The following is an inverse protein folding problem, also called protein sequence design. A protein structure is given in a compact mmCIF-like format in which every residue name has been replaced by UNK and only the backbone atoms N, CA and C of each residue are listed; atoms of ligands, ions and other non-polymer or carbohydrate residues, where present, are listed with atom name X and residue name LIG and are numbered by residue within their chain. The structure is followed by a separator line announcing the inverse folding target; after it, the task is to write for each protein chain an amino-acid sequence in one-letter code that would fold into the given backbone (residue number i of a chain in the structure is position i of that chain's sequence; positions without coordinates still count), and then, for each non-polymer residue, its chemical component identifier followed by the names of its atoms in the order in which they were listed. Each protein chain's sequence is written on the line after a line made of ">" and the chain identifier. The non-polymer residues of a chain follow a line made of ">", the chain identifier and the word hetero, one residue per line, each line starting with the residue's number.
data_IF_914944906323
#
_entry.id   IF_914944906323
#
_cell.length_a   1.000
_cell.length_b   1.000
_cell.length_c   1.000
_cell.angle_alpha   90.00
_cell.angle_beta   90.00
_cell.angle_gamma   90.00
#
_symmetry.space_group_name_H-M   'P 1'
#
loop_
_entity.id
_entity.type
_entity.pdbx_description
1 polymer ?
#
# COMPACT_ATOMS: atom_id res chain seq x y z
N UNK A 1 28.16 46.60 -70.16
CA UNK A 1 26.95 46.34 -69.05
C UNK A 1 26.11 47.68 -68.31
N UNK A 2 24.49 47.59 -68.55
CA UNK A 2 24.18 48.87 -68.24
C UNK A 2 23.58 48.92 -66.77
N UNK A 3 23.90 50.39 -66.43
CA UNK A 3 23.92 50.00 -64.76
C UNK A 3 22.76 50.25 -64.60
N UNK A 4 21.41 50.42 -65.26
CA UNK A 4 20.33 50.56 -64.96
C UNK A 4 19.63 48.57 -64.53
N UNK A 5 20.79 48.06 -65.31
CA UNK A 5 19.86 46.54 -64.48
C UNK A 5 20.49 45.77 -63.33
N UNK A 6 21.83 46.84 -63.26
CA UNK A 6 22.36 46.31 -61.45
C UNK A 6 21.11 47.00 -60.48
N UNK A 7 20.82 48.25 -60.64
CA UNK A 7 20.26 48.60 -59.37
C UNK A 7 19.18 47.57 -59.29
N UNK A 8 18.32 47.58 -60.45
CA UNK A 8 16.47 46.41 -60.34
C UNK A 8 17.11 44.76 -59.89
N UNK A 9 18.15 44.91 -60.51
CA UNK A 9 18.71 43.44 -59.57
C UNK A 9 18.90 43.31 -57.54
N UNK A 10 19.52 44.42 -57.51
CA UNK A 10 19.86 44.59 -56.29
C UNK A 10 18.20 45.00 -55.08
N UNK A 11 17.30 45.59 -56.05
CA UNK A 11 16.39 46.09 -55.83
C UNK A 11 15.01 44.75 -55.07
N UNK A 12 15.15 44.02 -56.06
CA UNK A 12 14.66 42.57 -56.02
C UNK A 12 15.04 41.63 -54.83
N UNK A 13 16.33 41.78 -55.07
CA UNK A 13 16.99 40.76 -53.78
C UNK A 13 16.69 41.68 -52.43
N UNK A 14 16.99 42.98 -52.32
CA UNK A 14 16.41 43.54 -50.97
C UNK A 14 14.48 42.84 -50.88
N UNK A 15 13.40 43.10 -51.50
CA UNK A 15 12.37 42.59 -51.64
C UNK A 15 11.73 41.53 -51.57
N UNK A 16 12.64 40.20 -51.98
CA UNK A 16 12.81 39.05 -51.28
C UNK A 16 13.36 39.04 -50.10
N UNK A 17 13.96 39.31 -49.69
CA UNK A 17 14.82 39.02 -48.09
C UNK A 17 14.02 39.27 -46.78
N UNK A 18 13.26 40.67 -47.18
CA UNK A 18 12.05 41.32 -46.77
C UNK A 18 10.84 40.37 -46.44
N UNK A 19 10.89 40.14 -47.52
CA UNK A 19 9.30 38.55 -47.37
C UNK A 19 9.40 37.63 -46.96
N UNK A 20 10.72 37.10 -47.28
CA UNK A 20 11.09 35.84 -45.93
C UNK A 20 11.44 35.89 -44.54
N UNK A 21 11.49 37.50 -44.29
CA UNK A 21 11.82 37.62 -43.11
C UNK A 21 10.61 37.89 -42.12
N UNK A 22 9.61 38.48 -43.01
CA UNK A 22 8.56 39.29 -42.92
C UNK A 22 7.87 37.07 -42.02
N UNK A 23 7.68 36.47 -43.34
CA UNK A 23 7.44 35.18 -43.64
C UNK A 23 7.67 34.50 -42.41
N UNK A 24 8.85 34.61 -41.87
CA UNK A 24 9.98 33.82 -40.60
C UNK A 24 9.14 34.65 -39.50
N UNK A 25 9.05 35.23 -39.10
CA UNK A 25 8.46 36.45 -38.27
C UNK A 25 6.96 35.63 -38.09
N UNK A 26 6.23 36.04 -39.06
CA UNK A 26 4.86 35.08 -39.12
C UNK A 26 4.90 33.74 -38.30
N UNK A 27 5.92 33.14 -38.95
CA UNK A 27 5.39 31.69 -38.45
C UNK A 27 6.45 31.19 -36.91
N UNK A 28 6.94 31.90 -36.56
CA UNK A 28 7.56 32.08 -35.44
C UNK A 28 6.31 32.89 -34.06
N UNK A 29 5.55 33.70 -34.67
CA UNK A 29 4.54 33.90 -34.10
C UNK A 29 3.62 33.41 -34.16
N UNK A 30 3.09 32.53 -34.80
CA UNK A 30 2.07 31.43 -34.87
C UNK A 30 2.10 30.03 -34.33
N UNK A 31 3.29 29.49 -34.24
CA UNK A 31 3.98 28.70 -33.11
C UNK A 31 3.49 28.95 -32.11
N UNK A 32 3.56 29.85 -31.39
CA UNK A 32 2.93 30.22 -29.59
C UNK A 32 1.92 30.22 -29.87
N UNK A 33 1.06 29.25 -30.89
CA UNK A 33 -0.29 28.93 -29.93
C UNK A 33 0.43 28.71 -28.37
N UNK A 34 -0.82 29.19 -27.64
CA UNK A 34 -0.75 29.19 -26.13
C UNK A 34 -0.54 27.87 -26.10
N UNK A 35 0.22 27.47 -25.14
CA UNK A 35 0.38 26.00 -24.61
C UNK A 35 -1.03 25.94 -23.84
N UNK A 36 -2.21 25.03 -24.79
CA UNK A 36 -3.19 24.60 -23.53
C UNK A 36 -2.02 23.65 -22.53
N UNK A 37 -2.33 24.22 -21.74
CA UNK A 37 -2.01 23.26 -20.62
C UNK A 37 -2.81 21.97 -21.03
N UNK A 38 -2.51 21.07 -21.58
CA UNK A 38 -3.33 19.76 -21.28
C UNK A 38 -3.27 19.49 -19.93
N UNK A 39 -4.76 20.26 -19.62
CA UNK A 39 -5.52 20.11 -18.23
C UNK A 39 -5.57 18.53 -17.90
N UNK A 40 -4.66 18.09 -16.93
CA UNK A 40 -4.17 16.61 -16.95
C UNK A 40 -5.60 15.83 -16.93
N UNK A 41 -5.60 14.88 -17.33
CA UNK A 41 -6.65 14.11 -17.68
C UNK A 41 -7.17 13.75 -16.17
N UNK A 42 -8.25 13.62 -16.07
CA UNK A 42 -8.76 13.10 -14.32
C UNK A 42 -8.19 11.78 -14.25
N UNK A 43 -7.33 11.52 -13.29
CA UNK A 43 -7.22 10.02 -12.78
C UNK A 43 -8.21 9.69 -12.65
N UNK A 44 -8.18 8.18 -13.35
CA UNK A 44 -10.02 6.93 -13.34
C UNK A 44 -9.23 6.12 -11.96
N UNK A 45 -9.50 6.20 -10.97
CA UNK A 45 -9.37 4.61 -9.99
C UNK A 45 -10.10 3.68 -9.81
N UNK A 46 -9.98 2.52 -9.66
CA UNK A 46 -10.69 1.45 -9.73
C UNK A 46 -10.08 1.04 -8.27
N UNK A 47 -11.04 0.46 -7.14
CA UNK A 47 -10.89 0.51 -6.10
C UNK A 47 -11.82 -1.08 -5.91
N UNK A 48 -11.21 -1.84 -5.50
CA UNK A 48 -11.90 -3.49 -5.02
C UNK A 48 -11.85 -3.62 -3.21
N UNK A 49 -12.95 -3.73 -2.57
CA UNK A 49 -13.16 -4.45 -1.10
C UNK A 49 -13.69 -5.63 -1.33
N UNK A 50 -12.79 -6.84 -1.03
CA UNK A 50 -13.07 -8.26 -0.77
C UNK A 50 -13.05 -8.81 0.28
N UNK A 51 -13.72 -9.57 0.89
CA UNK A 51 -13.43 -10.27 1.76
C UNK A 51 -13.57 -11.63 1.53
N UNK A 52 -12.32 -12.70 1.35
CA UNK A 52 -12.02 -14.13 0.55
C UNK A 52 -12.86 -15.17 1.07
N UNK A 53 -12.75 -15.22 2.56
CA UNK A 53 -13.82 -15.91 3.80
C UNK A 53 -12.20 -17.38 3.60
N UNK A 54 -11.15 -17.45 2.81
CA UNK A 54 -10.11 -18.00 2.71
C UNK A 54 -9.93 -18.84 4.30
N UNK A 55 -10.58 -18.83 4.99
CA UNK A 55 -10.36 -19.10 6.26
C UNK A 55 -10.98 -20.61 6.54
N UNK A 56 -12.01 -20.66 5.46
CA UNK A 56 -12.94 -21.86 5.69
C UNK A 56 -12.66 -22.49 4.09
N UNK A 57 -11.59 -24.10 4.23
CA UNK A 57 -11.27 -25.06 3.40
C UNK A 57 -12.51 -25.52 3.02
N UNK A 58 -13.49 -26.00 4.01
CA UNK A 58 -15.16 -26.33 3.62
C UNK A 58 -15.58 -25.72 2.22
N UNK A 59 -15.45 -24.63 2.24
CA UNK A 59 -16.20 -23.86 1.50
C UNK A 59 -15.59 -23.63 0.11
N UNK A 60 -14.24 -23.51 0.34
CA UNK A 60 -12.93 -23.48 -0.98
C UNK A 60 -11.99 -24.63 -0.88
N UNK A 61 -12.48 -25.83 -1.48
CA UNK A 61 -11.80 -27.52 -1.22
C UNK A 61 -10.49 -27.05 -2.60
N UNK A 62 -10.32 -26.26 -3.08
CA UNK A 62 -9.60 -26.41 -4.18
C UNK A 62 -9.43 -24.44 -4.26
N UNK A 63 -8.58 -24.01 -3.25
CA UNK A 63 -7.69 -22.80 -3.05
C UNK A 63 -7.16 -22.26 -4.29
N UNK A 64 -6.38 -23.05 -4.75
CA UNK A 64 -5.46 -22.86 -6.13
C UNK A 64 -6.54 -21.80 -7.25
N UNK A 65 -7.78 -22.79 -7.71
CA UNK A 65 -8.68 -22.39 -8.67
C UNK A 65 -8.91 -21.31 -8.30
N UNK A 66 -9.99 -20.74 -6.81
CA UNK A 66 -10.44 -19.98 -6.25
C UNK A 66 -9.47 -18.49 -6.66
N UNK A 67 -8.50 -18.86 -6.26
CA UNK A 67 -7.40 -17.62 -6.23
C UNK A 67 -7.20 -17.21 -7.85
N UNK A 68 -6.99 -18.40 -8.83
CA UNK A 68 -6.79 -18.29 -10.48
C UNK A 68 -8.18 -17.04 -10.60
N UNK A 69 -9.56 -17.26 -10.18
CA UNK A 69 -10.57 -17.12 -10.72
C UNK A 69 -10.72 -15.58 -9.72
N UNK A 70 -9.81 -15.17 -8.31
CA UNK A 70 -9.55 -14.21 -8.13
C UNK A 70 -8.73 -12.96 -8.85
N UNK A 71 -7.89 -13.68 -9.19
CA UNK A 71 -6.52 -12.59 -9.90
C UNK A 71 -7.77 -12.70 -11.64
N UNK A 72 -8.15 -12.98 -11.90
CA UNK A 72 -8.98 -13.12 -13.25
C UNK A 72 -10.45 -12.26 -13.43
N UNK A 73 -10.50 -12.05 -12.26
CA UNK A 73 -11.84 -10.89 -11.94
C UNK A 73 -11.13 -9.25 -11.54
N UNK A 74 -9.84 -9.41 -11.08
CA UNK A 74 -9.35 -8.01 -10.98
C UNK A 74 -8.43 -7.87 -12.07
N UNK A 75 -8.10 -8.68 -13.17
CA UNK A 75 -7.46 -8.10 -14.50
C UNK A 75 -8.89 -7.65 -15.60
N UNK A 76 -9.56 -8.45 -15.59
CA UNK A 76 -10.29 -8.23 -16.48
C UNK A 76 -11.02 -7.11 -16.00
N UNK A 77 -11.56 -6.43 -14.35
CA UNK A 77 -12.04 -4.92 -14.27
C UNK A 77 -10.68 -3.99 -14.30
N UNK A 78 -9.42 -4.16 -14.72
CA UNK A 78 -8.67 -3.32 -14.51
C UNK A 78 -8.49 -3.05 -13.14
N UNK A 79 -8.22 -3.65 -11.70
CA UNK A 79 -8.54 -3.48 -10.36
C UNK A 79 -7.33 -2.45 -10.40
N UNK A 80 -7.01 -1.12 -9.71
CA UNK A 80 -6.10 -0.65 -9.25
C UNK A 80 -5.52 -0.58 -8.02
N UNK A 81 -6.27 -0.79 -6.96
CA UNK A 81 -6.13 -0.92 -5.22
C UNK A 81 -6.99 -1.70 -4.91
N UNK A 82 -6.74 -2.87 -4.09
CA UNK A 82 -7.46 -3.83 -3.44
C UNK A 82 -7.49 -3.80 -1.51
N UNK A 83 -8.53 -4.06 -1.19
CA UNK A 83 -8.81 -4.18 0.40
C UNK A 83 -8.92 -5.80 0.51
N UNK A 84 -8.11 -6.21 0.71
CA UNK A 84 -8.44 -7.66 1.00
C UNK A 84 -8.69 -7.92 2.57
N UNK A 85 -9.86 -8.83 2.66
CA UNK A 85 -10.26 -9.15 3.94
C UNK A 85 -10.31 -11.29 3.94
N UNK A 86 -9.88 -11.67 5.13
CA UNK A 86 -9.70 -13.13 5.15
C UNK A 86 -8.74 -13.89 4.64
N UNK A 87 -8.05 -13.31 3.73
CA UNK A 87 -6.67 -13.97 3.21
C UNK A 87 -5.56 -15.05 4.44
N UNK A 88 -6.07 -16.15 3.64
CA UNK A 88 -4.99 -17.25 3.99
C UNK A 88 -3.51 -16.75 4.12
N UNK A 89 -2.83 -16.58 5.31
CA UNK A 89 -1.50 -16.47 5.08
C UNK A 89 -0.81 -17.70 5.38
N UNK A 90 -0.33 -18.54 4.42
CA UNK A 90 0.95 -19.57 4.17
C UNK A 90 1.38 -18.46 3.36
N UNK A 91 2.84 -19.31 3.90
CA UNK A 91 4.05 -18.45 2.52
C UNK A 91 3.50 -19.00 0.63
N UNK A 92 2.63 -20.60 1.07
CA UNK A 92 2.31 -20.59 -0.87
C UNK A 92 0.97 -19.68 -0.94
N UNK A 93 0.07 -19.68 -0.02
CA UNK A 93 -1.53 -18.69 -0.64
C UNK A 93 -1.29 -17.32 -0.59
N UNK A 94 -0.42 -16.96 -0.19
CA UNK A 94 -0.30 -15.20 -0.52
C UNK A 94 0.61 -15.05 -1.25
N UNK A 95 1.56 -15.40 -2.19
CA UNK A 95 2.47 -15.69 -3.32
C UNK A 95 1.65 -15.95 -4.36
N UNK A 96 0.56 -17.24 -4.05
CA UNK A 96 -0.15 -17.17 -5.53
C UNK A 96 -0.75 -16.36 -5.69
N UNK A 97 -1.35 -15.17 -5.19
CA UNK A 97 -2.34 -14.43 -6.00
C UNK A 97 -1.07 -13.24 -6.84
N UNK A 98 -0.34 -13.34 -6.04
CA UNK A 98 0.89 -12.14 -6.66
C UNK A 98 1.58 -12.74 -7.92
N UNK A 99 1.98 -14.38 -7.66
CA UNK A 99 2.38 -14.77 -9.05
C UNK A 99 1.38 -14.87 -10.18
N UNK A 100 0.41 -15.43 -9.65
CA UNK A 100 -1.02 -15.58 -11.06
C UNK A 100 -0.89 -13.99 -11.80
N UNK A 101 -1.26 -13.38 -10.44
CA UNK A 101 -1.61 -12.15 -11.54
C UNK A 101 -0.13 -10.99 -12.19
N UNK A 102 1.10 -11.61 -11.59
CA UNK A 102 2.35 -11.28 -12.17
C UNK A 102 2.80 -12.13 -13.49
N UNK A 103 2.36 -13.78 -13.21
CA UNK A 103 2.69 -14.17 -14.94
C UNK A 103 1.78 -14.09 -15.86
N UNK A 104 0.23 -12.85 -15.51
CA UNK A 104 -0.45 -12.69 -16.37
C UNK A 104 -0.22 -11.19 -17.06
N UNK A 105 1.03 -10.52 -16.06
CA UNK A 105 1.49 -8.78 -16.58
C UNK A 105 0.51 -7.76 -15.90
N UNK A 106 0.27 -8.61 -14.47
CA UNK A 106 -0.65 -7.86 -13.69
C UNK A 106 -0.07 -7.93 -12.56
N UNK A 107 1.44 -7.30 -12.84
CA UNK A 107 1.74 -7.03 -11.04
C UNK A 107 1.48 -6.63 -10.35
N UNK A 108 0.96 -6.43 -8.88
CA UNK A 108 0.83 -5.59 -7.94
C UNK A 108 1.69 -5.64 -6.71
N UNK A 109 1.77 -4.29 -6.23
CA UNK A 109 2.78 -4.04 -5.03
C UNK A 109 1.59 -4.94 -3.53
N UNK A 110 2.22 -5.24 -3.06
CA UNK A 110 1.24 -5.88 -1.65
C UNK A 110 1.81 -5.55 0.17
N UNK A 111 0.90 -5.12 0.65
CA UNK A 111 0.68 -4.88 2.36
C UNK A 111 0.21 -5.84 2.76
N UNK A 112 0.45 -6.40 3.32
CA UNK A 112 -0.12 -7.89 4.13
C UNK A 112 0.02 -7.84 5.93
N UNK A 113 -0.79 -8.00 6.36
CA UNK A 113 -0.83 -8.36 7.98
C UNK A 113 -1.71 -9.37 8.73
N UNK A 114 -0.97 -10.18 9.22
CA UNK A 114 -1.66 -11.09 10.29
C UNK A 114 -2.84 -10.24 11.06
N UNK A 115 -4.07 -10.35 11.04
CA UNK A 115 -4.91 -10.58 12.28
C UNK A 115 -4.53 -11.21 13.52
N UNK A 116 -4.13 -12.19 13.68
CA UNK A 116 -3.17 -12.82 14.95
C UNK A 116 -4.45 -13.88 14.89
N UNK A 117 -5.48 -14.11 13.97
CA UNK A 117 -6.23 -14.81 14.37
C UNK A 117 -5.97 -16.43 13.63
N UNK A 118 -5.60 -17.50 14.09
CA UNK A 118 -5.98 -18.67 13.20
C UNK A 118 -7.47 -19.82 13.03
N UNK A 119 -7.82 -20.15 11.95
CA UNK A 119 -8.97 -20.41 11.68
C UNK A 119 -8.30 -21.84 11.11
N UNK A 120 -9.07 -23.14 12.07
CA UNK A 120 -8.49 -24.46 11.49
C UNK A 120 -7.23 -24.87 11.23
N UNK A 121 -6.48 -24.26 11.47
CA UNK A 121 -5.08 -24.27 11.22
C UNK A 121 -3.74 -23.50 10.78
N UNK A 122 -5.14 -22.49 9.88
CA UNK A 122 -4.84 -21.37 9.26
C UNK A 122 -4.30 -19.97 9.71
N UNK A 123 -3.48 -19.26 9.50
CA UNK A 123 -3.47 -17.76 10.21
C UNK A 123 -4.33 -16.57 9.00
N UNK A 124 -4.78 -15.79 9.44
CA UNK A 124 -6.09 -14.76 8.82
C UNK A 124 -5.12 -13.53 8.67
N UNK A 125 -5.73 -13.08 7.56
CA UNK A 125 -4.65 -11.72 7.15
C UNK A 125 -5.97 -11.19 6.45
N UNK A 126 -5.52 -9.27 6.25
CA UNK A 126 -5.46 -8.29 5.50
C UNK A 126 -4.48 -8.03 4.59
N UNK A 127 -4.80 -7.37 3.51
CA UNK A 127 -3.92 -6.77 2.54
C UNK A 127 -4.20 -5.72 1.74
N UNK A 128 -3.66 -5.54 1.70
CA UNK A 128 -4.07 -3.88 1.01
C UNK A 128 -2.65 -4.50 -0.84
N UNK A 129 -3.26 -4.54 -1.82
CA UNK A 129 -2.47 -4.66 -3.30
C UNK A 129 -2.73 -3.25 -4.01
N UNK A 130 -1.83 -2.88 -4.74
CA UNK A 130 -1.90 -1.69 -5.67
C UNK A 130 -0.81 -1.86 -6.49
N UNK A 131 -1.39 -1.38 -7.98
CA UNK A 131 -0.85 -1.36 -8.85
C UNK A 131 0.35 -0.55 -9.21
N UNK A 132 0.02 0.64 -8.12
CA UNK A 132 0.91 1.70 -7.47
C UNK A 132 1.67 1.37 -6.46
N UNK A 133 3.29 1.94 -6.92
CA UNK A 133 3.93 2.18 -5.40
C UNK A 133 3.64 2.34 -4.19
N UNK A 134 3.56 1.12 -3.15
CA UNK A 134 3.17 1.49 -1.55
C UNK A 134 4.45 2.19 -0.87
N UNK A 135 3.88 3.40 -0.57
CA UNK A 135 4.93 4.56 0.52
C UNK A 135 4.74 4.03 1.75
N UNK A 136 4.64 4.95 2.90
CA UNK A 136 4.59 4.57 4.09
C UNK A 136 3.20 3.62 4.58
N UNK A 137 3.69 2.99 5.39
CA UNK A 137 2.76 1.83 5.90
C UNK A 137 2.32 2.11 7.37
N UNK A 138 1.06 1.69 7.93
CA UNK A 138 1.25 1.30 9.34
C UNK A 138 0.23 0.33 9.67
N UNK A 139 0.25 -0.54 10.76
CA UNK A 139 -0.85 -1.39 11.15
C UNK A 139 -1.09 -0.78 12.67
N UNK A 140 -2.27 0.20 12.76
CA UNK A 140 -3.47 0.20 14.35
C UNK A 140 -3.99 -0.57 14.55
N UNK A 141 -3.62 -1.04 15.46
CA UNK A 141 -4.39 -2.02 16.91
C UNK A 141 -5.29 -0.88 17.58
N UNK A 142 -6.68 -1.48 17.72
CA UNK A 142 -7.57 -0.50 18.72
C UNK A 142 -7.48 -1.22 19.79
N UNK A 143 -7.59 -0.96 20.93
CA UNK A 143 -7.69 -1.24 22.40
C UNK A 143 -9.30 -2.20 22.44
N UNK A 144 -9.17 -3.06 23.39
CA UNK A 144 -10.18 -4.07 23.44
C UNK A 144 -11.20 -3.98 24.06
N UNK A 145 -12.22 -3.76 23.25
CA UNK A 145 -13.54 -3.48 23.41
C UNK A 145 -14.18 -4.66 23.65
N UNK A 146 -14.37 -4.92 25.22
CA UNK A 146 -15.09 -6.28 25.59
C UNK A 146 -14.87 -7.58 25.55
N UNK A 147 -14.02 -7.98 24.23
CA UNK A 147 -14.08 -9.76 24.32
C UNK A 147 -12.58 -10.07 23.85
N UNK A 148 -11.91 -9.84 24.70
CA UNK A 148 -10.27 -10.60 24.72
C UNK A 148 -9.04 -10.71 23.60
N UNK A 149 -10.01 -10.50 22.56
CA UNK A 149 -9.49 -10.36 20.95
C UNK A 149 -8.60 -9.52 20.73
N UNK A 150 -7.65 -9.04 20.30
CA UNK A 150 -7.02 -7.75 19.80
C UNK A 150 -7.23 -7.56 18.14
N UNK A 151 -8.27 -7.68 18.09
CA UNK A 151 -8.87 -8.29 16.38
C UNK A 151 -9.38 -7.17 15.24
N UNK A 152 -9.21 -5.68 16.00
CA UNK A 152 -10.02 -4.60 15.52
C UNK A 152 -8.26 -4.08 15.12
N UNK A 153 -8.24 -4.40 13.69
CA UNK A 153 -6.98 -3.67 13.03
C UNK A 153 -7.33 -3.01 11.67
N UNK A 154 -6.60 -2.02 11.70
CA UNK A 154 -6.52 -1.24 9.97
C UNK A 154 -5.12 -1.26 9.37
N UNK A 155 -4.90 -1.36 8.21
CA UNK A 155 -3.49 -0.95 7.41
C UNK A 155 -4.42 0.15 6.70
N UNK A 156 -3.11 0.92 7.02
CA UNK A 156 -2.97 2.41 6.70
C UNK A 156 -1.72 2.20 5.80
N UNK A 157 -2.31 2.36 4.24
CA UNK A 157 -1.03 2.67 3.30
C UNK A 157 -1.06 3.74 2.42
N UNK A 158 0.03 4.88 2.41
CA UNK A 158 0.61 5.79 1.04
C UNK A 158 0.30 4.78 -0.25
N UNK A 159 -0.13 5.24 -0.85
CA UNK A 159 -0.27 4.87 -2.47
C UNK A 159 -0.42 6.10 -3.57
N UNK A 160 1.28 5.86 -4.07
CA UNK A 160 1.78 6.72 -4.95
C UNK A 160 1.32 6.78 -6.39
N UNK A 161 0.05 7.66 -7.15
CA UNK A 161 -0.22 7.46 -7.30
C UNK A 161 0.56 8.07 -9.25
N UNK A 162 0.52 9.16 -8.98
CA UNK A 162 1.72 9.80 -9.59
C UNK A 162 2.79 10.60 -8.98
N UNK A 163 3.75 11.75 -9.73
CA UNK A 163 5.13 11.73 -9.08
C UNK A 163 5.10 12.97 -7.47
N UNK A 164 3.72 13.43 -7.95
CA UNK A 164 3.01 14.71 -7.10
C UNK A 164 1.67 14.43 -6.61
N UNK A 165 1.47 13.15 -6.53
CA UNK A 165 0.03 13.04 -5.96
C UNK A 165 0.33 11.65 -5.63
N UNK A 166 0.07 11.73 -3.89
CA UNK A 166 -0.30 10.40 -3.11
C UNK A 166 -1.45 10.66 -2.10
N UNK A 167 -2.35 9.36 -2.43
CA UNK A 167 -3.46 9.68 -1.31
C UNK A 167 -3.29 8.18 -0.17
N UNK A 168 -3.69 8.26 0.62
CA UNK A 168 -3.72 7.16 1.87
C UNK A 168 -5.15 6.27 1.87
N UNK A 169 -4.99 4.56 2.02
CA UNK A 169 -5.41 3.57 1.69
C UNK A 169 -5.52 2.68 2.74
N UNK A 170 -6.82 2.70 3.69
CA UNK A 170 -7.25 2.13 4.78
C UNK A 170 -8.14 0.81 4.49
N UNK A 171 -7.63 -0.06 4.65
CA UNK A 171 -8.01 -1.40 4.88
C UNK A 171 -8.28 -1.96 6.04
N UNK A 172 -9.53 -2.33 6.45
CA UNK A 172 -10.80 -2.21 7.58
C UNK A 172 -11.23 -3.80 7.72
N UNK A 173 -11.23 -4.63 8.63
CA UNK A 173 -12.47 -5.63 9.27
C UNK A 173 -12.49 -5.75 10.54
N UNK A 174 -13.44 -5.14 11.50
CA UNK A 174 -13.30 -5.12 12.72
C UNK A 174 -14.32 -6.51 12.85
N UNK A 175 -14.11 -7.25 13.66
CA UNK A 175 -15.06 -8.62 14.37
C UNK A 175 -16.18 -7.94 14.51
N UNK A 176 -17.61 -8.48 13.99
CA UNK A 176 -18.90 -8.56 14.17
C UNK A 176 -18.97 -8.38 15.66
N UNK A 177 -20.09 -6.73 15.82
CA UNK A 177 -19.74 -6.80 17.63
C UNK A 177 -20.59 -7.24 17.85
N UNK A 178 -20.99 -7.79 19.25
CA UNK A 178 -22.35 -7.81 19.91
C UNK A 178 -23.36 -7.19 19.79
N UNK A 179 -23.19 -5.70 19.78
CA UNK A 179 -24.13 -4.32 19.67
C UNK A 179 -23.54 -2.92 19.22
N UNK A 180 -24.42 -2.36 18.30
CA UNK A 180 -23.88 -1.03 18.27
C UNK A 180 -23.07 0.05 19.08
N UNK A 181 -23.61 -0.48 20.59
CA UNK A 181 -22.66 0.41 21.68
C UNK A 181 -21.13 0.15 21.56
N UNK A 182 -21.09 -1.32 21.55
CA UNK A 182 -19.82 -1.62 21.18
C UNK A 182 -18.90 -1.19 20.07
N UNK A 183 -19.55 -0.91 18.95
CA UNK A 183 -18.97 -0.21 17.58
C UNK A 183 -19.18 1.03 17.88
N UNK A 184 -19.41 1.68 18.66
CA UNK A 184 -19.02 3.09 18.67
C UNK A 184 -17.99 3.44 19.02
N UNK A 185 -17.53 2.58 20.81
CA UNK A 185 -15.88 2.73 20.57
C UNK A 185 -15.24 2.40 20.17
N UNK A 186 -15.50 1.65 19.08
CA UNK A 186 -14.29 1.38 18.03
C UNK A 186 -14.29 2.23 16.97
N UNK A 187 -15.36 2.50 15.96
CA UNK A 187 -15.59 3.99 15.21
C UNK A 187 -15.18 5.27 15.61
N UNK A 188 -15.07 5.43 17.05
CA UNK A 188 -14.85 6.47 17.90
C UNK A 188 -12.87 6.89 17.34
N UNK A 189 -12.66 5.57 17.82
CA UNK A 189 -10.80 5.47 17.63
C UNK A 189 -10.31 5.20 16.13
N UNK A 190 -11.11 4.56 15.50
CA UNK A 190 -10.89 4.47 14.04
C UNK A 190 -11.15 6.40 13.30
N UNK A 191 -12.15 7.01 13.69
CA UNK A 191 -12.03 7.98 13.15
C UNK A 191 -11.15 9.01 13.89
N UNK A 192 -10.74 9.09 15.26
CA UNK A 192 -9.29 9.97 15.76
C UNK A 192 -8.22 9.50 15.05
N UNK A 193 -8.46 8.20 14.59
CA UNK A 193 -6.57 7.68 13.94
C UNK A 193 -6.89 8.30 11.95
N UNK A 194 -7.54 8.30 11.80
CA UNK A 194 -8.28 8.03 10.05
C UNK A 194 -8.20 10.08 10.06
N UNK A 195 -8.65 10.61 11.20
CA UNK A 195 -8.68 12.50 10.75
C UNK A 195 -7.53 13.53 11.44
N UNK A 196 -6.41 12.18 12.03
CA UNK A 196 -5.42 12.98 12.39
C UNK A 196 -4.20 12.52 11.06
N UNK A 197 -4.53 11.92 10.02
CA UNK A 197 -3.98 11.77 8.73
C UNK A 197 -3.44 12.76 7.84
N UNK A 198 -2.71 13.72 8.04
CA UNK A 198 -2.17 14.69 7.06
C UNK A 198 -2.31 14.25 5.68
N UNK A 199 -3.05 13.89 5.38
CA UNK A 199 -3.61 13.49 3.87
C UNK A 199 -4.51 14.17 3.23
N UNK A 200 -4.80 14.63 2.23
CA UNK A 200 -5.95 15.70 1.45
C UNK A 200 -6.96 14.85 0.50
N UNK A 201 -6.38 13.17 0.94
CA UNK A 201 -7.29 11.98 -0.09
C UNK A 201 -7.00 10.61 0.47
N UNK A 202 -8.43 10.24 1.55
CA UNK A 202 -8.49 9.27 2.30
C UNK A 202 -9.32 8.18 1.92
N UNK A 203 -9.16 6.98 0.85
CA UNK A 203 -10.19 5.71 0.89
C UNK A 203 -10.17 4.74 2.09
N UNK A 204 -11.43 4.56 2.38
CA UNK A 204 -11.44 3.62 3.37
C UNK A 204 -11.85 2.43 3.12
N UNK A 205 -11.73 1.28 2.43
CA UNK A 205 -12.38 0.17 2.11
C UNK A 205 -12.16 -1.18 3.17
N UNK A 206 -13.58 -2.49 3.28
CA UNK A 206 -13.18 -3.38 3.73
C UNK A 206 -14.98 -4.21 4.27
N UNK A 207 -14.57 -4.98 5.20
CA UNK A 207 -15.92 -6.14 5.42
C UNK A 207 -15.92 -4.94 6.72
N UNK A 208 -17.14 -4.47 7.06
CA UNK A 208 -17.28 -3.64 8.31
C UNK A 208 -18.34 -5.00 9.55
N UNK A 209 -18.58 -5.83 8.73
CA UNK A 209 -19.78 -6.69 9.21
C UNK A 209 -20.82 -5.49 10.14
N UNK A 210 -21.66 -5.19 9.27
CA UNK A 210 -22.72 -4.01 9.98
C UNK A 210 -23.24 -3.60 8.49
N UNK A 211 -24.54 -3.34 8.73
CA UNK A 211 -25.44 -3.01 8.16
C UNK A 211 -25.78 -1.23 7.95
N UNK A 212 -25.81 -0.51 6.31
CA UNK A 212 -26.33 0.68 6.59
C UNK A 212 -27.80 1.23 8.10
N UNK A 213 -28.22 -0.21 7.77
CA UNK A 213 -29.64 0.42 8.98
C UNK A 213 -29.20 0.82 10.37
N UNK A 214 -27.83 -0.08 10.74
CA UNK A 214 -27.69 0.04 12.16
C UNK A 214 -27.14 1.51 12.57
N UNK A 215 -27.76 1.51 13.64
CA UNK A 215 -27.37 3.31 14.47
C UNK A 215 -25.71 3.71 14.01
N UNK A 216 -24.82 2.54 14.52
CA UNK A 216 -23.29 2.85 14.14
C UNK A 216 -22.90 3.06 12.96
N UNK A 217 -23.68 2.57 11.89
CA UNK A 217 -23.48 2.99 10.66
C UNK A 217 -23.25 4.60 10.34
N UNK A 218 -24.30 5.61 11.05
CA UNK A 218 -24.45 7.02 10.72
C UNK A 218 -23.17 7.51 11.68
N UNK A 219 -22.23 6.76 11.96
CA UNK A 219 -21.04 6.98 12.39
C UNK A 219 -20.12 7.41 11.63
N UNK A 220 -19.98 6.73 10.62
CA UNK A 220 -18.81 6.45 9.26
C UNK A 220 -19.66 7.29 8.45
N UNK A 221 -20.58 7.39 8.20
CA UNK A 221 -21.48 7.84 7.09
C UNK A 221 -21.70 9.11 7.37
N UNK A 222 -21.21 9.87 8.66
CA UNK A 222 -21.57 11.51 8.76
C UNK A 222 -19.90 12.03 8.90
N UNK A 223 -18.58 11.38 8.35
CA UNK A 223 -17.44 11.90 8.46
C UNK A 223 -16.85 11.37 6.72
N UNK A 224 -17.55 10.61 6.19
CA UNK A 224 -17.24 9.56 4.88
C UNK A 224 -18.24 9.71 3.90
N UNK A 225 -18.68 9.64 2.69
CA UNK A 225 -19.00 9.36 1.77
C UNK A 225 -19.09 7.69 1.38
N UNK A 226 -20.39 7.18 1.57
CA UNK A 226 -20.26 5.91 0.65
C UNK A 226 -20.56 5.29 -0.51
N UNK A 227 -19.50 5.17 -0.89
CA UNK A 227 -19.69 5.57 -2.94
C UNK A 227 -20.67 4.64 -3.29
N UNK A 228 -20.97 3.15 -2.32
CA UNK A 228 -22.52 2.72 -2.81
C UNK A 228 -23.61 3.64 -2.77
N UNK A 229 -23.90 4.30 -1.65
CA UNK A 229 -24.91 4.90 -1.27
C UNK A 229 -24.97 6.39 -2.50
N UNK A 230 -23.68 6.78 -3.17
CA UNK A 230 -23.26 7.93 -4.64
C UNK A 230 -23.76 7.41 -5.34
N UNK A 231 -23.70 6.00 -5.56
CA UNK A 231 -24.01 5.12 -6.97
C UNK A 231 -25.29 4.93 -7.36
N UNK A 232 -25.54 5.56 -8.99
CA UNK A 232 -26.95 4.77 -8.92
C UNK A 232 -27.20 3.73 -9.24
N UNK A 233 -26.24 2.35 -9.62
CA UNK A 233 -26.00 1.00 -9.34
C UNK A 233 -26.17 0.64 -7.84
N UNK A 234 -27.21 0.39 -7.86
CA UNK A 234 -28.08 -0.62 -6.40
C UNK A 234 -27.54 -2.07 -5.48
N UNK A 235 -26.87 -2.90 -6.57
CA UNK A 235 -26.05 -3.96 -7.15
C UNK A 235 -25.08 -3.94 -5.38
N UNK A 236 -24.34 -3.00 -5.53
CA UNK A 236 -23.67 -2.85 -3.97
C UNK A 236 -24.36 -2.43 -2.95
N UNK A 237 -25.55 -2.85 -2.72
CA UNK A 237 -26.41 -2.74 -1.85
C UNK A 237 -26.44 -4.54 -1.32
N UNK A 238 -25.68 -5.10 -1.66
CA UNK A 238 -25.63 -6.94 -1.19
C UNK A 238 -24.45 -6.99 -1.87
N UNK A 239 -23.61 -7.18 -0.50
CA UNK A 239 -22.01 -7.44 -0.83
C UNK A 239 -21.79 -9.09 -0.23
N UNK A 240 -23.07 -9.27 0.88
CA UNK A 240 -22.73 -11.04 0.94
C UNK A 240 -24.02 -11.85 0.82
N UNK A 241 -23.78 -13.30 0.72
CA UNK A 241 -24.48 -13.99 0.35
C UNK A 241 -25.43 -14.61 1.57
N UNK A 242 -27.04 -14.06 0.94
CA UNK A 242 -27.97 -14.31 2.09
C UNK A 242 -28.10 -15.71 2.58
N UNK A 243 -27.55 -16.61 1.62
CA UNK A 243 -27.78 -17.97 2.23
C UNK A 243 -27.00 -18.67 3.31
N UNK A 244 -25.52 -17.81 3.16
CA UNK A 244 -24.25 -18.00 3.96
C UNK A 244 -25.29 -17.33 5.29
N UNK A 245 -26.12 -16.42 5.56
CA UNK A 245 -26.57 -15.08 6.20
C UNK A 245 -27.82 -15.04 6.67
N UNK A 246 -28.94 -16.28 6.80
CA UNK A 246 -30.11 -16.20 6.64
C UNK A 246 -31.00 -15.23 7.67
N UNK A 247 -29.81 -14.68 8.95
CA UNK A 247 -30.68 -13.95 10.19
C UNK A 247 -30.51 -12.21 9.31
N UNK A 248 -29.74 -11.76 8.62
CA UNK A 248 -29.69 -10.37 7.77
C UNK A 248 -30.80 -10.18 6.55
N UNK A 249 -31.49 -8.89 6.86
CA UNK A 249 -32.46 -8.70 5.33
C UNK A 249 -31.78 -8.67 4.69
N UNK A 250 -33.20 -8.69 3.61
CA UNK A 250 -32.42 -8.66 2.08
C UNK A 250 -31.59 -8.19 1.22
N UNK A 251 -31.44 -7.04 2.07
CA UNK A 251 -30.23 -5.90 1.72
C UNK A 251 -28.80 -6.12 2.35
N UNK A 252 -28.28 -6.78 2.10
CA UNK A 252 -27.01 -7.40 3.31
C UNK A 252 -25.84 -6.62 2.73
N UNK A 253 -25.94 -5.59 2.40
CA UNK A 253 -24.36 -4.70 2.28
C UNK A 253 -23.73 -4.29 3.39
N UNK A 254 -22.45 -4.88 3.59
CA UNK A 254 -21.46 -5.09 4.94
C UNK A 254 -20.30 -4.86 4.57
N UNK A 255 -19.78 -5.11 3.15
CA UNK A 255 -18.70 -4.00 2.67
C UNK A 255 -18.73 -3.21 2.09
N UNK A 256 -17.86 -1.83 2.36
CA UNK A 256 -17.96 -0.68 1.78
C UNK A 256 -16.58 0.02 1.64
N UNK A 257 -16.91 0.72 0.22
CA UNK A 257 -15.58 1.78 0.10
C UNK A 257 -16.13 2.89 0.49
N UNK A 258 -15.56 3.23 1.43
CA UNK A 258 -15.83 4.87 1.82
C UNK A 258 -14.67 5.81 1.16
N UNK A 259 -14.76 7.14 1.15
CA UNK A 259 -13.75 7.79 1.43
C UNK A 259 -14.04 9.41 1.46
N UNK A 260 -12.90 10.07 1.62
CA UNK A 260 -12.94 12.22 2.12
C UNK A 260 -12.76 12.33 0.81
N UNK A 261 -13.86 13.08 0.66
CA UNK A 261 -13.81 14.06 -0.65
C UNK A 261 -14.54 14.57 -1.05
N UNK A 262 -14.89 16.07 -1.90
CA UNK A 262 -15.50 16.33 -2.78
C UNK A 262 -15.35 16.21 -4.37
N UNK A 263 -13.89 15.58 -4.38
CA UNK A 263 -12.92 15.80 -5.45
C UNK A 263 -12.85 14.92 -6.08
N UNK A 264 -13.99 13.63 -5.65
CA UNK A 264 -14.22 12.48 -6.14
C UNK A 264 -15.63 12.45 -7.16
N UNK A 265 -15.59 12.54 -8.10
CA UNK A 265 -17.08 11.49 -8.70
C UNK A 265 -16.88 10.48 -8.84
N UNK A 266 -18.10 9.74 -7.74
CA UNK A 266 -17.87 7.93 -7.70
C UNK A 266 -18.98 7.74 -9.38
N UNK A 267 -18.33 7.30 -10.28
CA UNK A 267 -19.05 6.86 -11.42
C UNK A 267 -19.90 5.50 -11.09
N UNK A 268 -19.22 4.48 -10.78
CA UNK A 268 -19.93 3.21 -10.63
C UNK A 268 -19.52 2.61 -9.66
N UNK A 269 -20.24 1.85 -8.46
CA UNK A 269 -19.74 0.95 -7.15
C UNK A 269 -20.53 -0.30 -8.04
N UNK A 270 -20.15 -1.19 -8.19
CA UNK A 270 -20.81 -2.74 -8.56
C UNK A 270 -19.90 -3.95 -7.75
N UNK A 271 -21.42 -4.50 -7.31
CA UNK A 271 -21.21 -6.51 -6.85
C UNK A 271 -21.15 -7.69 -7.64
N UNK A 272 -20.19 -8.12 -8.11
CA UNK A 272 -20.34 -8.62 -8.83
C UNK A 272 -20.62 -10.40 -8.25
N UNK A 273 -22.40 -10.68 -8.29
CA UNK A 273 -22.51 -11.72 -8.06
C UNK A 273 -22.40 -13.36 -8.49
N UNK A 274 -22.25 -12.94 -9.73
CA UNK A 274 -21.76 -14.37 -10.74
C UNK A 274 -19.90 -15.19 -9.74
N UNK A 275 -19.26 -14.17 -9.23
CA UNK A 275 -18.46 -14.70 -8.52
C UNK A 275 -18.72 -14.88 -7.18
N UNK A 276 -19.38 -16.38 -7.27
CA UNK A 276 -19.75 -17.01 -6.09
C UNK A 276 -18.67 -18.00 -5.31
N UNK A 277 -17.32 -17.51 -4.88
CA UNK A 277 -16.17 -18.22 -4.37
C UNK A 277 -16.03 -17.93 -3.26
N UNK A 278 -16.51 -16.69 -2.53
CA UNK A 278 -16.70 -16.38 -1.20
C UNK A 278 -18.22 -16.35 -0.98
N UNK A 279 -18.75 -16.08 0.46
CA UNK A 279 -19.76 -16.05 0.82
C UNK A 279 -19.92 -14.72 0.66
N UNK A 280 -18.66 -13.87 0.37
CA UNK A 280 -18.88 -12.06 0.14
C UNK A 280 -19.24 -12.14 -1.40
N UNK A 281 -19.53 -10.93 -1.77
CA UNK A 281 -19.42 -10.66 -3.29
C UNK A 281 -18.26 -9.37 -3.06
N UNK A 282 -17.28 -9.48 -4.32
CA UNK A 282 -16.43 -8.34 -4.32
C UNK A 282 -17.53 -6.53 -4.73
N UNK A 283 -17.16 -5.65 -4.28
CA UNK A 283 -17.43 -4.72 -3.94
C UNK A 283 -16.40 -3.76 -4.85
N UNK A 284 -16.65 -3.46 -6.13
CA UNK A 284 -15.53 -2.63 -6.92
C UNK A 284 -16.70 -1.16 -7.16
N UNK A 285 -15.39 0.10 -6.81
CA UNK A 285 -16.10 1.28 -7.02
C UNK A 285 -14.81 1.62 -8.04
N UNK A 286 -15.26 2.50 -8.59
CA UNK A 286 -14.60 3.74 -10.00
C UNK A 286 -14.97 4.74 -9.61
N UNK A 287 -13.59 5.92 -9.60
CA UNK A 287 -13.44 7.24 -9.08
C UNK A 287 -12.83 7.80 -10.06
N UNK A 288 -13.18 9.06 -10.43
CA UNK A 288 -12.36 10.24 -11.24
C UNK A 288 -12.02 11.10 -10.03
N UNK A 289 -10.67 10.91 -9.77
CA UNK A 289 -10.11 12.46 -8.87
C UNK A 289 -10.33 14.19 -10.14
N UNK A 290 -10.80 14.35 -9.36
CA UNK A 290 -10.49 16.23 -10.18
C UNK A 290 -9.08 17.03 -9.87
N UNK A 291 -8.58 16.71 -10.61
CA UNK A 291 -7.25 17.26 -10.57
C UNK A 291 -7.73 19.17 -9.42
N UNK A 292 -7.08 18.91 -8.28
CA UNK A 292 -7.14 20.15 -7.54
C UNK A 292 -6.33 21.15 -8.31
N UNK A 293 -6.31 22.22 -9.13
CA UNK A 293 -5.03 22.72 -9.59
C UNK A 293 -4.17 22.63 -8.54
N UNK A 294 -2.80 21.97 -8.61
CA UNK A 294 -2.13 22.59 -7.74
C UNK A 294 -1.49 24.11 -7.70
N UNK A 295 -1.89 25.32 -6.97
CA UNK A 295 -1.54 26.51 -6.73
C UNK A 295 0.09 26.37 -7.50
N UNK A 296 0.02 27.33 -8.67
CA UNK A 296 0.88 27.36 -9.48
C UNK A 296 1.81 28.38 -8.22
N UNK A 297 3.07 27.78 -8.15
CA UNK A 297 4.29 28.55 -6.69
C UNK A 297 3.89 30.17 -7.81
N UNK A 298 3.16 30.91 -7.12
CA UNK A 298 2.96 32.12 -8.17
C UNK A 298 4.29 32.92 -7.52
N UNK A 299 5.34 33.05 -8.71
CA UNK A 299 6.50 33.57 -8.71
C UNK A 299 6.58 34.69 -8.28
N UNK A 300 6.63 34.60 -6.76
CA UNK A 300 6.91 35.96 -5.70
C UNK A 300 8.32 36.54 -6.35
N UNK A 301 8.23 37.54 -6.86
CA UNK A 301 9.51 38.10 -7.12
C UNK A 301 10.53 38.17 -5.85
N UNK A 302 11.48 37.71 -6.26
CA UNK A 302 12.41 37.62 -5.54
C UNK A 302 12.83 38.67 -4.53
N UNK A 303 12.52 38.79 -3.28
CA UNK A 303 12.55 40.17 -2.62
C UNK A 303 14.41 40.54 -2.76
N UNK A 304 14.42 41.69 -3.56
CA UNK A 304 15.87 42.03 -3.45
C UNK A 304 16.56 42.33 -2.56
N UNK A 305 18.11 41.40 -2.53
CA UNK A 305 18.42 41.07 -1.77
C UNK A 305 19.54 42.19 -1.21
N UNK A 306 19.16 42.80 -0.16
CA UNK A 306 19.74 43.79 0.58
C UNK A 306 20.71 43.12 1.41
N UNK A 307 22.33 43.53 1.20
CA UNK A 307 23.58 43.33 1.67
C UNK A 307 23.05 43.13 3.56
N UNK A 308 22.87 42.57 4.20
CA UNK A 308 22.78 42.25 5.55
C UNK A 308 24.65 42.28 5.88
N UNK A 309 24.57 43.45 6.61
CA UNK A 309 26.32 43.17 7.14
C UNK A 309 26.23 42.11 8.07
N UNK A 310 27.25 41.22 8.31
CA UNK A 310 27.72 40.40 8.84
C UNK A 310 28.71 40.73 10.12
N UNK A 311 27.53 40.85 11.49
CA UNK A 311 28.59 40.77 12.61
C UNK A 311 28.46 39.20 13.18
N UNK A 312 30.11 39.25 13.27
CA UNK A 312 30.26 37.88 13.75
C UNK A 312 30.52 38.01 15.41
N UNK A 313 29.36 36.64 16.15
CA UNK A 313 30.00 36.44 17.61
C UNK A 313 30.86 35.01 17.77
N UNK A 314 32.19 35.23 17.87
CA UNK A 314 33.03 34.61 19.21
C UNK A 314 32.11 33.06 19.28
N UNK A 315 33.01 32.15 19.03
CA UNK A 315 33.56 30.71 19.67
C UNK A 315 33.41 30.44 21.21
N UNK A 316 32.38 29.96 21.74
CA UNK A 316 32.98 29.13 22.91
C UNK A 316 33.01 27.80 22.55
N UNK A 317 34.25 27.14 23.43
CA UNK A 317 34.56 25.99 23.45
C UNK A 317 33.73 24.59 23.58
N UNK A 318 34.13 23.55 23.10
CA UNK A 318 33.57 22.44 23.44
C UNK A 318 34.47 20.99 23.74
N UNK A 319 34.68 20.83 25.41
CA UNK A 319 35.31 19.65 25.72
C UNK A 319 35.76 18.68 25.15
N UNK A 320 36.97 18.11 24.96
CA UNK A 320 36.95 17.05 24.22
C UNK A 320 37.28 16.13 25.29
N UNK A 321 36.56 14.80 25.34
CA UNK A 321 36.41 13.09 25.60
C UNK A 321 37.68 12.93 25.08
N UNK A 322 38.81 12.15 25.76
CA UNK A 322 39.67 11.22 25.63
C UNK A 322 39.30 9.85 25.80
N UNK A 323 38.91 8.88 25.03
CA UNK A 323 39.14 7.72 25.58
C UNK A 323 40.57 6.60 25.09
N UNK A 324 40.61 5.93 25.83
CA UNK A 324 42.21 5.02 25.99
C UNK A 324 42.12 3.99 25.23
N UNK A 325 42.25 3.15 24.15
CA UNK A 325 42.26 1.99 24.32
C UNK A 325 43.34 0.88 24.86
N UNK A 326 42.40 0.15 25.76
CA UNK A 326 43.32 -0.66 26.79
C UNK A 326 43.14 -1.89 25.63
N UNK A 327 44.28 -2.61 25.78
CA UNK A 327 44.18 -4.01 24.76
C UNK A 327 44.98 -4.90 25.62
N UNK A 328 43.88 -6.07 25.84
CA UNK A 328 44.25 -7.47 26.75
C UNK A 328 43.91 -8.52 25.98
N UNK A 329 44.42 -8.80 25.19
CA UNK A 329 44.00 -10.24 24.54
C UNK A 329 44.30 -11.22 25.62
N UNK A 330 43.43 -11.79 26.26
CA UNK A 330 43.40 -13.56 26.84
C UNK A 330 42.86 -14.54 25.65
N UNK A 331 43.87 -15.67 25.23
CA UNK A 331 43.48 -16.74 24.56
C UNK A 331 42.08 -17.21 25.27
N UNK A 332 41.07 -17.36 24.50
CA UNK A 332 39.64 -18.31 24.82
C UNK A 332 40.12 -19.64 23.93
N UNK A 333 39.65 -20.67 24.81
CA UNK A 333 40.03 -22.01 24.54
C UNK A 333 39.36 -22.21 23.11
N UNK A 334 39.22 -23.08 22.50
CA UNK A 334 38.41 -23.58 21.23
C UNK A 334 37.33 -24.09 22.14
N UNK A 335 35.44 -23.86 21.78
CA UNK A 335 34.34 -24.50 22.28
C UNK A 335 34.69 -25.76 21.71
N UNK A 336 33.81 -26.49 22.50
CA UNK A 336 33.85 -27.51 21.74
C UNK A 336 32.72 -27.98 20.70
N UNK A 337 33.21 -29.06 19.65
CA UNK A 337 32.07 -29.54 18.50
C UNK A 337 30.65 -28.85 18.72
N UNK A 338 30.12 -27.86 18.32
CA UNK A 338 28.80 -27.39 18.34
C UNK A 338 28.11 -28.17 16.62
N UNK A 339 27.45 -29.06 17.57
CA UNK A 339 26.45 -29.82 16.34
C UNK A 339 25.61 -28.49 16.36
N UNK A 340 25.80 -27.84 15.18
CA UNK A 340 25.68 -26.40 15.10
C UNK A 340 24.23 -25.93 14.24
N UNK A 341 23.64 -27.22 13.92
CA UNK A 341 22.13 -27.23 13.37
C UNK A 341 21.38 -28.18 13.90
N UNK A 342 21.15 -28.45 15.39
CA UNK A 342 20.27 -29.06 15.58
C UNK A 342 18.66 -28.54 14.86
N UNK A 343 18.10 -29.81 14.85
CA UNK A 343 16.87 -29.09 14.00
C UNK A 343 16.08 -27.66 14.46
N UNK A 344 16.05 -27.05 13.74
CA UNK A 344 15.40 -25.49 13.89
C UNK A 344 13.93 -26.01 13.82
N UNK A 345 13.24 -26.90 12.74
CA UNK A 345 12.31 -27.67 13.11
C UNK A 345 11.93 -27.85 14.42
N UNK A 346 11.03 -26.76 14.91
CA UNK A 346 10.22 -27.27 16.40
C UNK A 346 9.29 -28.39 16.65
N UNK A 347 8.74 -28.16 15.23
CA UNK A 347 7.54 -28.65 15.61
C UNK A 347 7.59 -30.34 14.50
N UNK A 348 9.03 -30.46 14.64
CA UNK A 348 9.37 -31.79 13.91
C UNK A 348 8.61 -32.15 12.40
N UNK A 349 8.20 -31.63 11.69
CA UNK A 349 7.41 -31.24 10.52
C UNK A 349 8.54 -31.81 9.13
N UNK A 350 9.38 -31.05 9.16
CA UNK A 350 10.52 -31.13 8.40
C UNK A 350 10.52 -30.00 7.54
N UNK A 351 9.20 -29.09 7.66
CA UNK A 351 9.77 -28.01 6.71
C UNK A 351 9.95 -26.42 7.98
N UNK A 352 11.27 -25.63 7.65
CA UNK A 352 11.66 -24.58 7.96
C UNK A 352 10.24 -23.03 7.68
N UNK A 353 9.72 -23.05 8.44
CA UNK A 353 8.69 -22.21 8.39
C UNK A 353 8.43 -21.24 9.49
N UNK A 354 7.65 -19.84 9.14
CA UNK A 354 7.02 -18.83 9.86
C UNK A 354 7.44 -19.42 11.75
N UNK A 355 6.99 -20.67 11.77
CA UNK A 355 6.68 -21.38 13.05
C UNK A 355 7.84 -21.42 14.09
N UNK A 356 8.99 -21.87 13.21
CA UNK A 356 9.98 -22.01 14.14
C UNK A 356 10.73 -20.58 14.16
N UNK A 357 10.17 -19.56 13.82
CA UNK A 357 11.26 -18.03 13.54
C UNK A 357 11.57 -18.45 15.20
N UNK A 358 10.00 -17.79 16.35
CA UNK A 358 10.29 -17.83 17.63
C UNK A 358 11.43 -18.65 18.03
N UNK A 359 12.04 -19.68 17.51
CA UNK A 359 13.18 -20.51 18.32
C UNK A 359 14.55 -20.43 17.39
N UNK A 360 14.17 -19.57 16.02
CA UNK A 360 15.26 -18.99 15.49
C UNK A 360 15.94 -18.20 16.51
N UNK A 361 15.01 -17.24 16.57
CA UNK A 361 15.10 -15.62 17.61
C UNK A 361 15.85 -16.55 19.47
N UNK A 362 15.52 -17.30 19.43
CA UNK A 362 15.50 -17.85 21.15
C UNK A 362 16.76 -18.40 20.53
N UNK A 363 17.51 -19.03 19.54
CA UNK A 363 18.82 -19.76 19.22
C UNK A 363 19.75 -18.68 18.91
N UNK A 364 19.49 -17.54 18.51
CA UNK A 364 20.06 -16.37 17.79
C UNK A 364 20.42 -15.15 19.26
N UNK A 365 19.28 -15.45 19.82
CA UNK A 365 19.43 -14.14 20.43
C UNK A 365 18.23 -12.86 20.02
N UNK A 366 17.51 -12.13 20.65
CA UNK A 366 17.51 -10.90 20.13
C UNK A 366 18.35 -9.91 20.10
N UNK A 367 19.97 -10.04 19.51
CA UNK A 367 20.80 -8.65 19.29
C UNK A 367 21.77 -9.44 19.56
N UNK A 368 22.90 -9.31 18.46
CA UNK A 368 24.16 -9.81 18.01
C UNK A 368 25.41 -8.97 19.06
N UNK A 369 25.91 -9.39 19.93
CA UNK A 369 27.10 -9.02 20.29
C UNK A 369 28.61 -10.04 19.47
N UNK A 370 28.62 -8.96 18.25
CA UNK A 370 29.91 -8.66 17.07
C UNK A 370 30.90 -9.92 17.73
N UNK A 371 30.29 -11.30 16.45
CA UNK A 371 31.57 -11.73 16.05
C UNK A 371 30.77 -12.03 14.23
N UNK A 372 31.15 -11.75 13.49
CA UNK A 372 30.97 -12.22 12.13
C UNK A 372 31.59 -13.39 12.09
N UNK A 373 30.81 -14.76 12.28
CA UNK A 373 31.23 -16.11 12.35
C UNK A 373 30.71 -16.45 10.67
N UNK A 374 31.54 -16.28 9.64
CA UNK A 374 31.08 -16.00 8.61
C UNK A 374 30.84 -18.09 8.46
N UNK A 375 29.40 -18.55 8.98
CA UNK A 375 28.96 -20.16 8.42
C UNK A 375 28.46 -20.07 7.29
N UNK A 376 28.72 -21.37 6.48
CA UNK A 376 27.64 -21.72 5.06
C UNK A 376 26.33 -21.41 5.46
N UNK A 377 25.69 -21.78 6.96
CA UNK A 377 24.53 -21.43 6.90
C UNK A 377 24.01 -19.77 7.08
N UNK A 378 24.89 -18.92 6.35
CA UNK A 378 24.72 -17.60 6.90
C UNK A 378 24.31 -17.35 8.13
N UNK A 379 25.16 -15.67 8.09
CA UNK A 379 25.21 -14.95 10.03
C UNK A 379 23.85 -15.38 10.63
N UNK A 380 24.00 -15.11 11.68
CA UNK A 380 22.50 -14.73 12.66
C UNK A 380 21.96 -13.61 12.04
N UNK A 381 22.58 -12.64 11.92
CA UNK A 381 22.34 -11.33 11.33
C UNK A 381 22.68 -11.52 9.74
N UNK A 382 21.84 -11.64 8.90
CA UNK A 382 22.33 -11.70 7.33
C UNK A 382 22.42 -10.55 6.57
N UNK A 383 21.51 -9.39 6.83
CA UNK A 383 21.68 -8.52 6.61
C UNK A 383 22.69 -7.47 7.13
N UNK A 384 23.10 -7.58 8.29
CA UNK A 384 24.11 -6.95 8.89
C UNK A 384 23.31 -5.27 9.64
N UNK A 385 22.72 -5.53 10.32
CA UNK A 385 21.53 -4.50 10.46
C UNK A 385 21.77 -4.41 12.29
N UNK A 386 22.19 -5.42 12.77
CA UNK A 386 22.67 -5.67 14.63
C UNK A 386 21.22 -6.00 14.79
N UNK A 387 20.61 -6.13 14.07
CA UNK A 387 19.48 -6.96 14.84
C UNK A 387 19.00 -8.17 14.41
N UNK A 388 18.02 -9.47 15.29
CA UNK A 388 18.14 -10.57 14.82
C UNK A 388 16.11 -10.54 14.46
N UNK A 389 16.11 -10.81 13.45
CA UNK A 389 14.57 -10.50 12.79
C UNK A 389 13.82 -11.10 11.82
N UNK A 390 12.64 -10.76 11.09
CA UNK A 390 11.99 -11.63 10.35
C UNK A 390 12.89 -11.74 9.16
N UNK A 391 13.58 -10.88 8.63
CA UNK A 391 14.59 -10.55 7.27
C UNK A 391 15.22 -11.64 7.49
N UNK A 392 16.25 -11.62 8.69
CA UNK A 392 17.16 -12.64 8.84
C UNK A 392 16.79 -14.36 8.52
N UNK A 393 15.51 -14.32 9.15
CA UNK A 393 15.00 -15.73 9.28
C UNK A 393 14.70 -15.85 7.74
N UNK A 394 14.01 -15.11 6.97
CA UNK A 394 13.84 -15.35 5.68
C UNK A 394 15.24 -15.76 4.88
N UNK A 395 16.30 -14.98 5.09
CA UNK A 395 17.16 -15.60 4.44
C UNK A 395 17.72 -16.36 5.19
N UNK A 396 17.74 -16.86 6.11
CA UNK A 396 18.19 -18.73 6.48
C UNK A 396 17.61 -19.37 5.78
N UNK A 397 15.96 -19.00 5.68
CA UNK A 397 15.32 -19.96 5.47
C UNK A 397 15.78 -20.55 3.45
N UNK A 398 15.79 -19.33 3.12
CA UNK A 398 16.21 -19.28 1.67
C UNK A 398 17.85 -20.52 1.71
N UNK A 399 18.85 -20.07 2.66
CA UNK A 399 20.26 -20.25 2.46
C UNK A 399 20.16 -22.37 2.90
N UNK A 400 18.71 -22.62 3.51
CA UNK A 400 18.80 -23.65 4.23
C UNK A 400 18.08 -24.57 3.19
N UNK A 401 17.08 -23.90 2.44
CA UNK A 401 16.88 -24.74 1.45
C UNK A 401 17.71 -24.58 -0.19
N UNK A 402 18.42 -23.97 -0.17
CA UNK A 402 19.87 -24.33 -1.07
C UNK A 402 20.98 -25.33 -0.75
N UNK A 403 20.62 -26.05 0.57
CA UNK A 403 21.48 -27.55 1.32
C UNK A 403 22.99 -26.47 1.86
N UNK A 404 22.64 -25.11 1.86
CA UNK A 404 23.99 -24.69 2.50
C UNK A 404 24.12 -25.09 3.55
N UNK A 405 22.91 -25.70 4.64
CA UNK A 405 23.61 -26.10 5.94
C UNK A 405 23.32 -27.46 6.00
N UNK A 406 23.67 -28.46 4.87
CA UNK A 406 23.24 -29.65 5.29
C UNK A 406 24.91 -30.50 5.66
#
# INVERSE_FOLDING_TARGET
>A
AHPKFIILKVFLSVITLFSIIGFVTFLVRNSQAPEESLADAPVELRILSYNLAAGLPSRNPNYSQFIGKVADFIIDNQVDIIAFQEIRLSERDTHMLQDDLESKGYAMNAFITSRGIEVNGHVIANAIFSRYPIGATEVKRFDNITHGTNDHVIQIAEILVEDDYALTFVNHHPQPAESCDATKTYFNQFLETTTTIDSKEIFIAGDYNMQRKQECYAILSQNFMDSCSESEDTSCLITADPTSAPQLDESIGIDYIFYESELYTTEVVSSDHSILISDHYPLLGRFSLIPTPTPTSTNIPSPSVVPSVSTLPSATASPTLSVSPTTSATPVSSPPNLSLCKPMDQNEDTIISIFDFPAFKNSYGSSCEYEIIQNPCGSQDTNIDGEVDIFDFKNFVELYRQGACT
#
